data_IF_209863477003
#
_entry.id   IF_209863477003
#
_cell.length_a   1.000
_cell.length_b   1.000
_cell.length_c   1.000
_cell.angle_alpha   90.00
_cell.angle_beta   90.00
_cell.angle_gamma   90.00
#
_symmetry.space_group_name_H-M   'P 1'
#
loop_
_entity.id
_entity.type
_entity.pdbx_description
1 polymer ?
#
# COMPACT_ATOMS: atom_id res chain seq x y z
N UNK A 1 -8.37 25.61 50.28
CA UNK A 1 -9.46 25.47 51.06
C UNK A 1 -8.58 25.15 52.49
N UNK A 2 -9.46 25.68 53.43
CA UNK A 2 -9.28 24.79 55.00
C UNK A 2 -10.52 24.25 55.47
N UNK A 3 -10.47 22.89 55.89
CA UNK A 3 -11.27 22.37 55.95
C UNK A 3 -11.00 22.73 57.81
N UNK A 4 -12.76 23.23 58.29
CA UNK A 4 -12.95 24.03 59.63
C UNK A 4 -12.99 22.45 60.55
N UNK A 5 -12.24 21.88 61.26
CA UNK A 5 -12.59 21.16 62.16
C UNK A 5 -13.77 21.39 62.75
N UNK A 6 -13.92 22.53 63.40
CA UNK A 6 -14.72 23.16 64.16
C UNK A 6 -16.37 22.61 63.95
N UNK A 7 -16.59 23.12 62.60
CA UNK A 7 -17.47 22.80 61.84
C UNK A 7 -18.14 21.34 61.43
N UNK A 8 -17.36 20.48 61.63
CA UNK A 8 -17.35 18.77 61.55
C UNK A 8 -17.33 18.17 62.74
N UNK A 9 -16.83 19.25 64.24
CA UNK A 9 -16.97 18.10 65.14
C UNK A 9 -18.30 18.99 65.98
N UNK A 10 -18.88 19.96 65.63
CA UNK A 10 -20.62 20.28 65.55
C UNK A 10 -21.31 19.44 65.31
N UNK A 11 -21.39 18.90 63.76
CA UNK A 11 -22.44 17.92 62.93
C UNK A 11 -22.25 16.34 63.64
N UNK A 12 -21.32 15.99 64.06
CA UNK A 12 -21.38 14.80 64.81
C UNK A 12 -22.16 14.76 66.08
N UNK A 13 -22.13 15.51 66.35
CA UNK A 13 -23.47 15.18 67.99
C UNK A 13 -24.46 15.26 67.95
N UNK A 14 -25.40 15.57 66.49
CA UNK A 14 -26.56 15.70 65.92
C UNK A 14 -26.60 13.68 65.49
N UNK A 15 -26.00 13.35 64.78
CA UNK A 15 -26.01 12.26 64.67
C UNK A 15 -26.64 10.84 65.08
N UNK A 16 -27.93 10.34 64.96
CA UNK A 16 -27.53 9.16 65.48
C UNK A 16 -26.41 8.33 64.93
N UNK A 17 -25.92 7.52 65.78
CA UNK A 17 -25.02 6.43 65.35
C UNK A 17 -25.98 5.36 64.30
N UNK A 18 -26.16 5.49 63.30
CA UNK A 18 -26.89 4.76 62.08
C UNK A 18 -25.42 4.27 61.83
N UNK A 19 -24.91 2.53 61.93
CA UNK A 19 -23.72 2.13 61.69
C UNK A 19 -23.70 1.90 59.58
N UNK A 20 -23.53 3.21 59.22
CA UNK A 20 -24.03 2.66 57.65
C UNK A 20 -22.41 1.87 57.74
N UNK A 21 -23.07 0.53 57.61
CA UNK A 21 -22.99 -0.75 57.06
C UNK A 21 -22.43 0.01 55.30
N UNK A 22 -21.51 0.42 55.01
CA UNK A 22 -21.23 1.03 53.70
C UNK A 22 -21.20 -0.13 52.61
N UNK A 23 -22.23 -1.11 52.16
CA UNK A 23 -22.53 -2.05 51.09
C UNK A 23 -21.08 -1.90 50.26
N UNK A 24 -20.29 -3.14 50.46
CA UNK A 24 -19.15 -3.08 49.66
C UNK A 24 -19.92 -3.43 48.25
N UNK A 25 -20.43 -2.35 47.24
CA UNK A 25 -20.00 -2.87 46.06
C UNK A 25 -19.50 -3.81 45.55
N UNK A 26 -19.50 -4.87 44.95
CA UNK A 26 -18.85 -6.54 44.78
C UNK A 26 -17.31 -6.12 43.92
N UNK A 27 -16.36 -5.98 45.12
CA UNK A 27 -15.00 -5.04 44.75
C UNK A 27 -14.70 -6.42 44.20
N UNK A 28 -13.87 -5.51 42.82
CA UNK A 28 -13.17 -6.42 41.87
C UNK A 28 -12.46 -6.99 43.00
N UNK A 29 -11.80 -7.91 43.06
CA UNK A 29 -11.07 -8.90 44.64
C UNK A 29 -9.74 -8.43 44.17
N UNK A 30 -9.39 -7.33 44.84
CA UNK A 30 -7.74 -6.60 45.14
C UNK A 30 -6.84 -8.13 45.52
N UNK A 31 -5.92 -8.05 45.02
CA UNK A 31 -4.71 -8.73 45.52
C UNK A 31 -3.58 -8.26 46.12
N UNK A 32 -2.15 -8.48 46.77
CA UNK A 32 -1.17 -7.70 47.25
C UNK A 32 -0.42 -8.52 46.10
N UNK A 33 0.42 -7.62 45.23
CA UNK A 33 1.15 -8.29 44.68
C UNK A 33 2.89 -7.09 45.15
N UNK A 34 3.70 -7.91 45.95
CA UNK A 34 4.40 -7.49 47.09
C UNK A 34 3.91 -6.21 47.62
N UNK A 35 4.10 -4.90 46.91
CA UNK A 35 3.58 -3.89 48.01
C UNK A 35 2.21 -3.31 47.15
N UNK A 36 2.04 -3.67 45.78
CA UNK A 36 1.67 -2.93 44.93
C UNK A 36 -0.19 -3.62 45.12
N UNK A 37 -1.00 -2.97 45.01
CA UNK A 37 -2.57 -3.47 45.33
C UNK A 37 -2.99 -3.78 44.05
N UNK A 38 -3.65 -4.90 42.95
CA UNK A 38 -3.69 -5.03 41.31
C UNK A 38 -5.27 -5.67 41.90
N UNK A 39 -5.88 -5.49 40.92
CA UNK A 39 -7.38 -6.77 40.30
C UNK A 39 -6.50 -8.15 40.38
N UNK A 40 -6.80 -9.07 40.99
CA UNK A 40 -6.84 -10.58 40.80
C UNK A 40 -6.19 -11.22 39.41
N UNK A 41 -7.29 -10.62 38.39
CA UNK A 41 -6.57 -10.88 36.99
C UNK A 41 -5.01 -10.58 36.80
N UNK A 42 -4.73 -9.55 37.13
CA UNK A 42 -3.42 -8.42 37.04
C UNK A 42 -2.55 -9.58 37.15
N UNK A 43 -3.33 -9.77 38.60
CA UNK A 43 -1.62 -10.39 39.10
C UNK A 43 -0.64 -11.72 39.48
N UNK A 44 -1.33 -12.33 38.02
CA UNK A 44 -0.52 -13.51 37.44
C UNK A 44 0.47 -12.69 36.44
N UNK A 45 -0.17 -11.69 35.52
CA UNK A 45 0.55 -10.81 34.44
C UNK A 45 1.90 -9.94 35.37
N UNK A 46 1.19 -9.36 36.43
CA UNK A 46 2.16 -9.03 36.81
C UNK A 46 3.64 -9.36 37.81
N UNK A 47 3.42 -10.71 38.43
CA UNK A 47 4.37 -11.74 38.88
C UNK A 47 5.15 -11.98 37.98
N UNK A 48 4.63 -12.09 36.55
CA UNK A 48 5.51 -12.70 35.60
C UNK A 48 6.56 -11.99 35.21
N UNK A 49 6.20 -10.35 35.11
CA UNK A 49 6.40 -9.40 34.85
C UNK A 49 8.02 -8.82 35.88
N UNK A 50 7.86 -8.68 37.31
CA UNK A 50 8.49 -8.34 38.07
C UNK A 50 9.90 -9.95 38.12
N UNK A 51 9.33 -11.16 37.87
CA UNK A 51 10.35 -11.88 37.64
C UNK A 51 10.77 -11.81 36.89
N UNK A 52 10.53 -11.52 35.29
CA UNK A 52 11.33 -11.25 34.21
C UNK A 52 12.30 -9.71 34.52
N UNK A 53 11.49 -8.87 34.96
CA UNK A 53 12.14 -7.51 34.84
C UNK A 53 12.72 -6.81 36.30
N UNK A 54 11.83 -7.54 37.09
CA UNK A 54 12.17 -6.74 38.30
C UNK A 54 10.85 -5.88 38.95
N UNK A 55 10.83 -4.98 39.73
CA UNK A 55 9.58 -4.31 40.21
C UNK A 55 9.81 -2.88 39.15
N UNK A 56 9.33 -2.70 38.25
CA UNK A 56 9.16 -1.59 37.02
C UNK A 56 8.29 -0.54 37.67
N UNK A 57 8.19 -0.50 38.89
CA UNK A 57 8.01 0.78 39.53
C UNK A 57 8.69 1.52 40.95
N UNK A 58 9.94 0.87 41.21
CA UNK A 58 11.16 0.77 41.75
C UNK A 58 11.08 2.68 41.89
N UNK A 59 11.37 2.60 40.50
CA UNK A 59 11.92 4.19 39.66
C UNK A 59 10.97 5.13 39.81
N UNK A 60 9.62 5.22 40.82
CA UNK A 60 8.28 6.15 39.93
C UNK A 60 8.41 6.95 40.23
N UNK A 61 8.22 8.19 39.43
CA UNK A 61 8.16 9.46 39.93
C UNK A 61 7.30 9.96 40.75
N UNK A 62 6.33 8.82 41.46
CA UNK A 62 5.28 9.08 42.29
C UNK A 62 5.27 7.80 43.79
N UNK A 63 4.92 9.15 44.69
CA UNK A 63 5.51 8.54 46.01
C UNK A 63 3.91 7.87 46.58
N UNK A 64 2.58 8.15 46.09
CA UNK A 64 1.70 6.63 46.06
C UNK A 64 1.64 5.57 45.43
N UNK A 65 2.10 4.05 46.36
CA UNK A 65 1.97 3.11 45.99
C UNK A 65 0.71 2.55 45.00
N UNK A 66 -0.37 3.33 45.71
CA UNK A 66 -2.07 3.01 45.37
C UNK A 66 -1.61 3.74 43.57
N UNK A 67 -0.93 4.75 43.74
CA UNK A 67 -1.09 5.58 42.21
C UNK A 67 -0.37 4.30 40.98
N UNK A 68 0.88 4.16 41.74
CA UNK A 68 1.87 3.09 41.27
C UNK A 68 0.89 2.02 40.48
N UNK A 69 0.44 1.39 41.39
CA UNK A 69 -0.25 0.35 41.31
C UNK A 69 -1.23 0.24 40.14
N UNK A 70 -1.93 1.31 40.13
CA UNK A 70 -3.29 1.67 38.77
C UNK A 70 -2.02 1.52 37.59
N UNK A 71 -1.02 2.31 37.15
CA UNK A 71 -0.17 2.22 36.58
C UNK A 71 0.22 0.37 36.19
N UNK A 72 0.62 -0.07 36.95
CA UNK A 72 0.97 -1.40 36.52
C UNK A 72 -0.21 -2.39 36.39
N UNK A 73 -1.09 -2.00 36.90
CA UNK A 73 -2.35 -2.60 35.69
C UNK A 73 -2.63 -2.41 34.52
N UNK A 74 -2.37 -0.67 34.01
CA UNK A 74 -2.39 -0.78 32.42
C UNK A 74 -1.57 -1.40 31.95
N UNK A 75 -0.21 -1.56 32.60
CA UNK A 75 1.26 -2.47 31.76
C UNK A 75 0.61 -3.51 31.74
N UNK A 76 0.10 -4.35 33.05
CA UNK A 76 -0.57 -5.51 32.56
C UNK A 76 -1.61 -5.51 31.50
N UNK A 77 -2.65 -4.81 31.47
CA UNK A 77 -3.86 -4.50 30.57
C UNK A 77 -3.42 -4.59 28.99
N UNK A 78 -2.43 -3.72 28.83
CA UNK A 78 -1.56 -3.78 27.64
C UNK A 78 -0.96 -5.20 27.19
N UNK A 79 -0.43 -6.08 28.17
CA UNK A 79 0.22 -7.25 27.82
C UNK A 79 -0.67 -8.36 27.45
N UNK A 80 -1.83 -8.24 28.61
CA UNK A 80 -2.64 -9.11 28.06
C UNK A 80 -3.30 -9.20 27.29
N UNK A 81 -4.00 -7.76 26.49
CA UNK A 81 -4.19 -7.49 25.42
C UNK A 81 -3.46 -8.12 23.98
N UNK A 82 -2.06 -7.77 24.06
CA UNK A 82 -1.19 -8.54 23.27
C UNK A 82 -1.16 -10.03 23.44
N UNK A 83 -1.16 -10.56 24.30
CA UNK A 83 -1.57 -12.16 24.09
C UNK A 83 -3.13 -13.12 23.99
N UNK A 84 -3.94 -12.17 23.96
CA UNK A 84 -5.48 -12.32 23.98
C UNK A 84 -5.64 -12.41 22.79
N UNK A 85 -5.01 -11.23 22.28
CA UNK A 85 -5.11 -10.70 20.69
C UNK A 85 -4.40 -11.21 19.58
N UNK A 86 -5.04 -12.15 18.39
CA UNK A 86 -4.17 -12.39 17.50
C UNK A 86 -3.74 -11.19 16.68
N UNK A 87 -2.34 -11.61 16.24
CA UNK A 87 -1.90 -10.20 15.74
C UNK A 87 -2.21 -9.68 14.46
N UNK A 88 -3.26 -10.75 13.59
CA UNK A 88 -3.89 -9.75 12.40
C UNK A 88 -5.02 -9.01 12.87
N UNK A 89 -5.27 -9.36 14.22
CA UNK A 89 -6.79 -9.06 14.98
C UNK A 89 -6.28 -7.67 15.68
N UNK A 90 -5.52 -7.88 16.10
CA UNK A 90 -5.08 -6.39 17.19
C UNK A 90 -5.32 -5.11 15.44
N UNK A 91 -5.33 -3.84 15.49
CA UNK A 91 -5.39 -3.10 14.57
C UNK A 91 -3.98 -1.96 14.66
N UNK A 92 -3.94 -1.22 13.64
CA UNK A 92 -2.54 -0.46 14.05
C UNK A 92 -2.58 0.83 14.78
N UNK A 93 -3.90 1.32 15.07
CA UNK A 93 -4.76 2.23 15.77
C UNK A 93 -4.42 1.86 16.76
N UNK A 94 -4.98 0.73 17.09
CA UNK A 94 -3.95 0.23 19.12
C UNK A 94 -3.17 -0.05 19.00
N UNK A 95 -2.14 -0.62 18.70
CA UNK A 95 -0.70 -0.33 18.49
C UNK A 95 0.28 0.83 19.39
N UNK A 96 -0.94 1.98 18.09
CA UNK A 96 -0.44 3.32 18.25
C UNK A 96 -1.08 3.99 19.67
N UNK A 97 -2.05 3.58 20.17
CA UNK A 97 -2.20 4.21 21.50
C UNK A 97 -1.83 3.24 22.74
N UNK A 98 -1.39 2.29 22.39
CA UNK A 98 -0.63 1.61 23.34
C UNK A 98 1.30 2.10 23.20
N UNK A 99 1.78 2.12 22.41
CA UNK A 99 2.93 3.07 22.13
C UNK A 99 2.85 4.61 22.80
N UNK A 100 1.89 5.16 22.55
CA UNK A 100 1.18 6.66 23.16
C UNK A 100 1.16 6.38 25.04
N UNK A 101 0.85 4.86 25.25
CA UNK A 101 0.64 4.90 26.69
C UNK A 101 1.78 4.61 27.16
N UNK A 102 2.69 3.65 26.40
CA UNK A 102 3.94 3.36 27.11
C UNK A 102 4.42 4.32 26.86
N UNK A 103 5.03 5.37 26.15
CA UNK A 103 5.61 6.71 26.45
C UNK A 103 5.50 7.24 27.68
N UNK A 104 4.09 7.42 28.03
CA UNK A 104 3.92 8.32 29.01
C UNK A 104 3.39 7.33 30.39
N UNK A 105 3.96 6.31 30.78
CA UNK A 105 4.37 5.33 31.11
C UNK A 105 5.83 5.53 31.50
N UNK A 106 6.93 5.53 30.71
CA UNK A 106 8.09 6.24 30.85
C UNK A 106 8.62 7.27 30.78
N UNK A 107 7.47 8.16 30.78
CA UNK A 107 7.61 9.53 31.56
C UNK A 107 7.04 9.44 32.87
N UNK A 108 6.21 8.81 33.43
CA UNK A 108 6.39 8.44 34.85
C UNK A 108 7.10 7.79 35.54
N UNK A 109 8.42 7.32 34.95
CA UNK A 109 9.65 6.55 35.64
C UNK A 109 9.11 5.01 35.71
N UNK A 110 8.06 4.39 34.70
CA UNK A 110 7.65 3.41 34.87
C UNK A 110 9.05 2.20 33.84
N UNK A 111 9.77 1.21 34.30
CA UNK A 111 10.54 0.36 33.30
C UNK A 111 9.69 0.05 32.32
N UNK A 112 9.15 0.72 31.64
CA UNK A 112 8.16 -0.06 30.00
C UNK A 112 9.40 -0.62 29.24
N UNK A 113 10.37 -0.27 29.02
CA UNK A 113 11.07 0.07 27.65
C UNK A 113 11.32 -1.56 27.27
N UNK A 114 11.39 -2.23 27.55
CA UNK A 114 11.05 -3.87 26.88
C UNK A 114 9.45 -3.89 26.56
N UNK A 115 8.41 -2.79 26.62
CA UNK A 115 7.10 -2.69 26.10
C UNK A 115 6.83 -2.63 25.32
N UNK A 116 7.82 -1.00 24.98
CA UNK A 116 8.25 0.21 23.83
C UNK A 116 8.44 -0.79 22.47
N UNK A 117 9.49 -1.40 23.15
CA UNK A 117 10.24 -2.26 21.67
C UNK A 117 9.36 -3.30 21.11
N UNK A 118 8.43 -3.87 21.95
CA UNK A 118 7.53 -5.33 21.67
C UNK A 118 7.03 -4.67 20.94
N UNK A 119 6.20 -3.24 20.85
CA UNK A 119 4.53 -2.66 20.49
C UNK A 119 5.35 -1.87 19.23
N UNK A 120 6.82 -1.73 18.75
CA UNK A 120 7.49 -1.42 17.97
C UNK A 120 8.09 -2.26 16.79
N UNK A 121 8.12 -3.38 16.97
CA UNK A 121 8.43 -4.60 16.36
C UNK A 121 6.84 -5.07 16.12
N UNK A 122 6.49 -5.00 16.81
CA UNK A 122 4.79 -5.42 16.26
C UNK A 122 3.60 -4.65 15.19
N UNK A 123 4.21 -3.65 15.07
CA UNK A 123 4.20 -2.31 14.33
C UNK A 123 4.68 -2.00 12.68
N UNK A 124 6.49 -2.69 12.82
CA UNK A 124 6.77 -2.85 11.93
C UNK A 124 6.63 -4.08 10.92
N UNK A 125 6.24 -5.00 11.85
CA UNK A 125 5.81 -6.76 11.48
C UNK A 125 4.28 -6.27 10.76
N UNK A 126 3.67 -5.36 10.91
CA UNK A 126 2.32 -5.36 10.12
C UNK A 126 2.84 -4.19 9.12
N UNK A 127 3.43 -3.22 9.02
CA UNK A 127 3.52 -2.67 8.07
C UNK A 127 4.40 -3.40 6.85
N UNK A 128 5.60 -4.44 7.35
CA UNK A 128 5.61 -4.99 5.87
C UNK A 128 4.90 -6.09 5.43
N UNK A 129 3.75 -6.64 6.27
CA UNK A 129 2.87 -7.53 5.85
C UNK A 129 2.12 -6.43 4.84
N UNK A 130 1.52 -5.60 5.29
CA UNK A 130 0.62 -4.86 4.72
C UNK A 130 1.19 -4.61 3.40
N UNK A 131 2.42 -3.83 3.25
CA UNK A 131 3.46 -3.59 1.87
C UNK A 131 3.48 -5.35 0.96
N UNK A 132 3.52 -6.11 1.48
CA UNK A 132 4.23 -7.71 1.34
C UNK A 132 2.62 -7.73 0.35
N UNK A 133 1.56 -7.56 0.53
CA UNK A 133 0.41 -7.71 0.53
C UNK A 133 0.10 -7.11 -0.77
N UNK A 134 0.75 -5.27 -1.06
CA UNK A 134 0.33 -4.96 -1.85
C UNK A 134 1.37 -4.66 -3.37
N UNK A 135 2.80 -5.34 -2.89
CA UNK A 135 3.45 -5.99 -3.78
C UNK A 135 2.80 -6.92 -4.59
N UNK A 136 2.49 -8.00 -3.98
CA UNK A 136 1.97 -9.15 -4.54
C UNK A 136 1.17 -8.90 -5.43
N UNK A 137 -0.30 -7.99 -5.26
CA UNK A 137 -1.20 -7.59 -6.10
C UNK A 137 -0.50 -6.73 -7.20
N UNK A 138 0.40 -5.80 -7.25
CA UNK A 138 1.16 -5.26 -8.36
C UNK A 138 1.93 -6.02 -9.05
N UNK A 139 2.29 -7.20 -8.65
CA UNK A 139 3.30 -7.76 -9.20
C UNK A 139 2.62 -8.65 -10.12
N UNK A 140 0.99 -9.48 -9.66
CA UNK A 140 0.33 -9.92 -10.68
C UNK A 140 -0.21 -8.87 -11.73
N UNK A 141 -0.69 -7.43 -10.97
CA UNK A 141 -1.43 -6.77 -12.42
C UNK A 141 0.26 -6.54 -13.23
N UNK A 142 1.44 -6.24 -13.19
CA UNK A 142 2.29 -5.92 -14.26
C UNK A 142 2.38 -7.42 -14.69
N UNK A 143 2.29 -8.81 -14.34
CA UNK A 143 2.46 -9.51 -15.32
C UNK A 143 1.99 -9.52 -16.28
N UNK A 144 0.06 -9.40 -16.29
CA UNK A 144 -0.99 -9.53 -16.89
C UNK A 144 -0.63 -8.43 -18.41
N UNK A 145 -0.13 -7.12 -17.51
CA UNK A 145 0.06 -6.21 -18.32
C UNK A 145 1.36 -6.53 -19.55
N UNK A 146 2.22 -7.18 -18.79
CA UNK A 146 3.40 -7.97 -19.75
C UNK A 146 3.06 -8.64 -20.92
N UNK A 147 2.11 -9.60 -20.67
CA UNK A 147 1.68 -11.05 -21.44
C UNK A 147 1.08 -10.10 -22.42
N UNK A 148 0.20 -9.77 -22.23
CA UNK A 148 -0.81 -8.79 -23.17
C UNK A 148 0.15 -7.92 -24.21
N UNK A 149 1.16 -6.91 -23.28
CA UNK A 149 2.20 -6.35 -24.58
C UNK A 149 3.08 -6.92 -24.92
N UNK A 150 2.98 -8.33 -24.87
CA UNK A 150 3.90 -9.36 -25.67
C UNK A 150 3.15 -9.89 -26.96
N UNK A 151 2.05 -9.98 -26.35
CA UNK A 151 0.97 -10.45 -27.38
C UNK A 151 1.06 -9.35 -28.61
N UNK A 152 0.55 -8.40 -28.03
CA UNK A 152 0.33 -6.97 -29.12
C UNK A 152 1.53 -6.46 -29.88
N UNK A 153 2.76 -6.74 -29.22
CA UNK A 153 3.96 -6.78 -30.10
C UNK A 153 4.16 -8.15 -30.97
N UNK A 154 3.51 -9.13 -30.82
CA UNK A 154 3.55 -9.98 -31.89
C UNK A 154 2.88 -9.85 -33.37
N UNK A 155 1.61 -9.58 -32.66
CA UNK A 155 0.32 -9.50 -33.48
C UNK A 155 0.91 -7.81 -34.71
N UNK A 156 1.40 -6.85 -34.11
CA UNK A 156 1.82 -5.58 -34.94
C UNK A 156 3.44 -6.27 -35.66
N UNK A 157 4.04 -7.35 -35.34
CA UNK A 157 4.96 -7.97 -36.24
C UNK A 157 4.69 -8.37 -37.36
N UNK A 158 3.73 -9.28 -37.19
CA UNK A 158 3.02 -10.03 -38.14
C UNK A 158 2.31 -9.09 -39.00
N UNK A 159 1.27 -8.27 -38.83
CA UNK A 159 0.93 -7.16 -40.12
C UNK A 159 2.05 -6.26 -39.94
N UNK A 160 3.30 -5.95 -39.72
CA UNK A 160 4.80 -5.08 -40.51
C UNK A 160 4.96 -6.31 -41.37
N UNK A 161 5.11 -7.38 -41.40
CA UNK A 161 5.19 -8.23 -42.02
C UNK A 161 4.22 -8.33 -43.63
N UNK A 162 3.21 -8.39 -43.25
CA UNK A 162 2.15 -8.73 -44.26
C UNK A 162 2.21 -7.19 -45.06
N UNK A 163 2.49 -6.24 -44.58
CA UNK A 163 2.65 -4.60 -45.43
C UNK A 163 3.82 -5.03 -46.31
N UNK A 164 4.72 -5.33 -45.76
CA UNK A 164 6.48 -5.10 -46.23
C UNK A 164 5.68 -6.19 -47.45
N UNK A 165 5.04 -7.49 -47.86
CA UNK A 165 5.02 -8.51 -48.66
C UNK A 165 4.24 -7.72 -49.50
N UNK A 166 3.14 -6.96 -49.17
CA UNK A 166 2.27 -6.31 -50.21
C UNK A 166 2.97 -5.38 -50.91
N UNK A 167 3.84 -4.37 -50.03
CA UNK A 167 4.58 -2.98 -50.94
C UNK A 167 5.64 -3.99 -52.00
N UNK A 168 5.75 -5.29 -51.54
CA UNK A 168 7.34 -5.95 -52.90
C UNK A 168 6.12 -5.78 -53.90
N UNK A 169 4.95 -7.04 -53.59
CA UNK A 169 3.99 -7.53 -54.76
C UNK A 169 4.04 -6.02 -55.27
N UNK A 170 3.78 -4.38 -54.91
CA UNK A 170 3.53 -3.72 -55.56
C UNK A 170 4.22 -2.64 -56.40
N UNK A 171 5.77 -3.07 -55.87
CA UNK A 171 7.06 -2.39 -56.80
C UNK A 171 7.29 -3.31 -57.30
N UNK A 172 7.10 -4.79 -57.54
CA UNK A 172 7.24 -4.99 -58.91
C UNK A 172 5.80 -4.90 -60.14
N UNK A 173 5.12 -4.67 -59.80
CA UNK A 173 3.72 -3.95 -60.46
C UNK A 173 4.15 -3.06 -61.28
N UNK A 174 4.46 -2.21 -60.27
CA UNK A 174 5.24 -0.77 -60.82
C UNK A 174 6.63 -0.87 -61.73
N UNK A 175 7.38 -1.46 -61.59
CA UNK A 175 8.33 -2.09 -62.50
C UNK A 175 8.02 -2.49 -63.95
N UNK A 176 6.55 -3.10 -63.65
CA UNK A 176 6.54 -4.20 -64.96
C UNK A 176 5.84 -3.00 -66.12
N UNK A 177 5.42 -2.37 -65.31
CA UNK A 177 4.44 -1.53 -66.20
C UNK A 177 5.40 -0.01 -66.67
N UNK A 178 6.50 0.22 -65.80
CA UNK A 178 7.08 1.22 -66.54
C UNK A 178 8.02 0.55 -67.75
N UNK A 179 8.46 -1.12 -67.73
CA UNK A 179 8.64 -1.84 -68.89
C UNK A 179 7.99 -1.49 -70.17
N UNK A 180 6.38 -1.82 -69.86
CA UNK A 180 5.64 -2.14 -70.80
C UNK A 180 5.59 -0.53 -71.61
N UNK A 181 5.27 0.39 -70.58
CA UNK A 181 5.04 1.85 -70.83
C UNK A 181 6.78 2.27 -71.56
N UNK A 182 7.80 2.00 -71.56
CA UNK A 182 9.21 1.77 -72.43
C UNK A 182 8.75 1.42 -73.34
N UNK A 183 8.11 -0.10 -73.79
CA UNK A 183 8.10 -0.19 -75.25
C UNK A 183 6.98 0.13 -75.96
N UNK A 184 6.08 0.48 -75.12
CA UNK A 184 5.13 1.27 -76.19
C UNK A 184 5.08 2.82 -76.98
N UNK A 185 6.10 3.11 -75.97
CA UNK A 185 6.89 4.72 -76.03
C UNK A 185 7.76 3.98 -77.52
N UNK A 186 8.24 3.24 -77.62
CA UNK A 186 9.25 3.44 -78.39
C UNK A 186 8.99 2.93 -79.49
N UNK A 187 7.57 2.38 -79.56
CA UNK A 187 7.22 2.03 -80.83
C UNK A 187 5.77 3.03 -81.35
N UNK A 188 5.52 3.78 -80.46
CA UNK A 188 5.34 5.08 -80.83
C UNK A 188 6.01 6.16 -81.36
N UNK A 189 7.07 5.62 -81.26
CA UNK A 189 7.99 7.13 -81.51
C UNK A 189 8.72 6.45 -83.16
N UNK A 190 8.83 4.95 -83.08
CA UNK A 190 8.51 3.94 -84.59
C UNK A 190 7.80 4.62 -85.26
N UNK A 191 6.72 4.90 -85.10
CA UNK A 191 5.12 5.16 -85.85
C UNK A 191 5.24 6.30 -86.50
N UNK A 192 6.10 7.27 -85.32
CA UNK A 192 5.68 8.55 -86.24
C UNK A 192 6.88 9.01 -86.70
N UNK A 193 8.16 8.04 -86.56
CA UNK A 193 9.04 8.35 -88.05
C UNK A 193 8.63 8.10 -89.17
N UNK A 194 8.12 7.07 -89.47
CA UNK A 194 7.18 6.12 -90.30
C UNK A 194 6.02 7.29 -90.61
N UNK A 195 5.31 7.52 -89.83
CA UNK A 195 4.15 8.28 -90.44
C UNK A 195 4.92 9.88 -91.13
N UNK A 196 5.62 10.50 -90.68
CA UNK A 196 6.64 11.60 -91.15
C UNK A 196 7.42 10.84 -92.71
N UNK A 197 7.72 10.36 -93.00
CA UNK A 197 8.43 9.71 -94.08
C UNK A 197 7.47 9.07 -94.65
N UNK A 198 6.47 8.99 -94.83
CA UNK A 198 5.22 8.93 -96.29
C UNK A 198 4.42 10.01 -96.73
N UNK A 199 4.80 11.28 -95.12
CA UNK A 199 4.08 12.62 -96.06
C UNK A 199 5.28 13.02 -96.40
N UNK A 200 6.26 13.03 -96.60
CA UNK A 200 7.22 13.44 -97.28
C UNK A 200 7.56 13.05 -98.62
N UNK A 201 7.17 11.42 -98.74
CA UNK A 201 7.19 10.99 -100.08
C UNK A 201 6.16 11.60 -100.84
N UNK A 202 4.47 11.32 -99.92
CA UNK A 202 3.32 11.78 -101.05
C UNK A 202 3.93 13.38 -101.34
N UNK A 203 4.48 14.51 -101.14
CA UNK A 203 4.77 15.69 -101.34
C UNK A 203 5.70 15.51 -102.33
N UNK A 204 6.46 14.51 -102.96
CA UNK A 204 7.37 14.43 -104.06
C UNK A 204 6.87 13.93 -104.97
N UNK A 205 5.43 13.56 -105.37
CA UNK A 205 4.70 13.08 -106.37
C UNK A 205 4.22 14.38 -107.80
N UNK A 206 5.43 14.47 -108.64
CA UNK A 206 4.57 15.90 -109.37
C UNK A 206 3.10 15.79 -109.81
N UNK A 207 2.85 16.45 -109.85
CA UNK A 207 1.22 17.67 -110.66
C UNK A 207 1.36 17.45 -111.80
N UNK A 208 1.59 16.51 -112.49
CA UNK A 208 1.23 16.11 -114.04
C UNK A 208 1.09 14.69 -114.72
N UNK A 209 0.42 15.00 -115.43
CA UNK A 209 -0.19 14.24 -116.58
C UNK A 209 -1.65 13.42 -116.53
N UNK A 210 -2.68 13.87 -116.69
CA UNK A 210 -3.15 14.83 -117.88
C UNK A 210 -4.53 15.35 -117.59
N UNK A 211 -4.55 16.68 -118.52
CA UNK A 211 -5.56 17.34 -119.44
C UNK A 211 -4.90 17.36 -121.03
N UNK A 212 -5.92 17.79 -121.95
CA UNK A 212 -7.23 17.99 -121.60
C UNK A 212 -8.21 17.54 -122.49
#
# INVERSE_FOLDING_TARGET
MSLNLTRIAALMNDYPSDSDEVESRPGHMSVMVDKYRVKEEAAPVLQKIFLKYGDIAMNSSFSSVNFSSSLLEFVCDICKKLEETDFLSITSKEIQSMLAEARDLEAAKIDVGWLSRRLNDISQAKQLLQDSCKLKEAKTRNLVVMETNKKEVEELKEELAACIATCRVLQQRIHNKEDEFGIARSENEKNHAELCSFEVQGEQFPEEVLGP
#
